data_IF_546973452023
#
_entry.id   IF_546973452023
#
_cell.length_a   1.000
_cell.length_b   1.000
_cell.length_c   1.000
_cell.angle_alpha   90.00
_cell.angle_beta   90.00
_cell.angle_gamma   90.00
#
_symmetry.space_group_name_H-M   'P 1'
#
loop_
_entity.id
_entity.type
_entity.pdbx_description
1 polymer ?
#
# COMPACT_ATOMS: atom_id res chain seq x y z
N UNK A 1 16.01 -18.95 3.17
CA UNK A 1 15.44 -18.51 4.28
C UNK A 1 14.04 -17.83 3.77
N UNK A 2 12.99 -18.42 4.39
CA UNK A 2 12.16 -17.60 4.07
C UNK A 2 11.51 -15.74 4.51
N UNK A 3 11.53 -15.20 3.92
CA UNK A 3 10.92 -13.68 4.04
C UNK A 3 10.17 -13.11 5.19
N UNK A 4 10.46 -12.50 5.88
CA UNK A 4 9.58 -11.63 7.10
C UNK A 4 8.76 -10.99 6.61
N UNK A 5 7.65 -10.87 7.03
CA UNK A 5 6.38 -9.53 7.10
C UNK A 5 7.60 -8.31 6.44
N UNK A 6 8.02 -8.03 7.77
CA UNK A 6 9.03 -6.46 7.95
C UNK A 6 9.67 -6.39 6.70
N UNK A 7 10.49 -7.66 6.60
CA UNK A 7 11.31 -7.54 5.01
C UNK A 7 10.12 -7.27 4.18
N UNK A 8 9.34 -8.16 3.69
CA UNK A 8 8.27 -8.13 2.73
C UNK A 8 8.13 -5.85 2.39
N UNK A 9 7.19 -5.79 3.63
CA UNK A 9 6.68 -4.30 3.65
C UNK A 9 8.05 -2.96 3.15
N UNK A 10 9.14 -3.31 3.77
CA UNK A 10 10.91 -2.77 3.65
C UNK A 10 11.08 -2.72 2.12
N UNK A 11 10.87 -4.13 1.13
CA UNK A 11 10.82 -3.86 0.10
C UNK A 11 10.12 -3.00 -0.28
N UNK A 12 9.10 -3.43 -0.21
CA UNK A 12 7.97 -2.47 -1.19
C UNK A 12 8.00 -0.57 -1.13
N UNK A 13 8.08 -0.55 0.31
CA UNK A 13 8.42 0.97 0.78
C UNK A 13 9.55 1.18 -0.39
N UNK A 14 11.13 0.51 -0.20
CA UNK A 14 12.22 1.00 -0.86
C UNK A 14 11.74 1.07 -2.69
N UNK A 15 10.57 0.40 -3.21
CA UNK A 15 10.46 0.14 -4.23
C UNK A 15 9.72 1.72 -4.71
N UNK A 16 9.20 1.68 -3.94
CA UNK A 16 7.79 3.21 -3.92
C UNK A 16 8.61 4.41 -3.72
N UNK A 17 9.86 4.18 -3.03
CA UNK A 17 10.49 5.35 -2.96
C UNK A 17 11.51 5.31 -4.23
N UNK A 18 12.07 4.76 -4.86
CA UNK A 18 12.75 4.51 -6.41
C UNK A 18 11.82 5.02 -7.19
N UNK A 19 10.66 5.31 -7.40
CA UNK A 19 9.36 5.34 -8.07
C UNK A 19 9.39 7.02 -7.72
N UNK A 20 9.12 7.21 -6.91
CA UNK A 20 9.12 8.88 -6.17
C UNK A 20 10.36 9.82 -7.06
N UNK A 21 11.75 9.32 -6.54
CA UNK A 21 12.96 10.03 -7.33
C UNK A 21 12.99 10.02 -8.34
N UNK A 22 12.43 8.90 -9.59
CA UNK A 22 12.57 8.89 -10.85
C UNK A 22 11.01 10.18 -11.24
N UNK A 23 10.16 9.76 -10.75
CA UNK A 23 9.38 11.55 -10.62
C UNK A 23 10.20 12.55 -10.20
N UNK A 24 10.79 13.03 -9.41
CA UNK A 24 11.19 14.04 -9.01
C UNK A 24 12.26 14.34 -9.57
N UNK A 25 12.79 13.69 -10.28
CA UNK A 25 14.22 14.01 -11.25
C UNK A 25 14.12 14.15 -12.55
N UNK A 26 12.08 13.54 -12.81
CA UNK A 26 12.25 14.39 -14.45
C UNK A 26 12.41 13.46 -15.43
N UNK A 27 12.77 11.41 -14.94
CA UNK A 27 13.21 10.84 -16.15
C UNK A 27 12.41 10.32 -17.12
N UNK A 28 12.32 10.07 -18.37
CA UNK A 28 11.38 10.05 -19.56
C UNK A 28 10.84 8.57 -18.54
N UNK A 29 9.59 8.78 -19.14
CA UNK A 29 8.30 7.60 -18.90
C UNK A 29 7.87 7.86 -17.45
N UNK A 30 7.04 9.17 -17.40
CA UNK A 30 7.15 9.55 -16.21
C UNK A 30 5.66 9.22 -16.07
N UNK A 31 4.15 8.80 -17.04
CA UNK A 31 3.80 8.39 -17.15
C UNK A 31 3.44 6.47 -16.42
N UNK A 32 4.50 6.12 -17.35
CA UNK A 32 4.62 4.66 -16.38
C UNK A 32 4.56 4.74 -15.43
N UNK A 33 5.93 5.51 -14.58
CA UNK A 33 6.27 5.50 -13.49
C UNK A 33 5.05 6.14 -12.54
N UNK A 34 4.17 6.95 -13.23
CA UNK A 34 3.28 7.42 -12.41
C UNK A 34 2.36 6.39 -12.05
N UNK A 35 2.03 5.28 -13.18
CA UNK A 35 0.84 4.35 -13.48
C UNK A 35 1.61 3.34 -12.23
N UNK A 36 2.73 3.04 -12.22
CA UNK A 36 3.23 2.32 -11.40
C UNK A 36 3.44 2.57 -9.68
N UNK A 37 3.15 3.77 -9.66
CA UNK A 37 3.84 4.27 -8.29
C UNK A 37 1.79 3.60 -8.08
N UNK A 38 0.62 4.22 -8.90
CA UNK A 38 -0.65 3.96 -8.48
C UNK A 38 -1.14 2.60 -8.06
N UNK A 39 -0.06 1.45 -9.11
CA UNK A 39 -0.55 -0.06 -8.47
C UNK A 39 0.20 -0.44 -7.33
N UNK A 40 1.40 0.16 -7.28
CA UNK A 40 2.04 -0.63 -5.85
C UNK A 40 1.71 -0.33 -4.66
N UNK A 41 1.08 1.33 -4.90
CA UNK A 41 0.57 1.61 -3.29
C UNK A 41 -0.86 1.40 -3.12
N UNK A 42 -1.92 0.69 -4.54
CA UNK A 42 -3.08 0.28 -4.32
C UNK A 42 -2.87 -0.66 -3.27
N UNK A 43 -1.60 -2.19 -4.05
CA UNK A 43 -1.93 -3.33 -3.66
C UNK A 43 -1.04 -3.41 -2.08
N UNK A 44 -0.28 -2.57 -2.08
CA UNK A 44 0.63 -1.89 -0.57
C UNK A 44 -0.36 -1.84 0.63
N UNK A 45 -1.28 -1.03 0.43
CA UNK A 45 -2.54 -0.28 1.36
C UNK A 45 -3.33 -1.74 1.70
N UNK A 46 -3.63 -2.72 0.02
CA UNK A 46 -4.27 -3.63 0.66
C UNK A 46 -3.92 -4.93 1.29
N UNK A 47 -2.85 -5.55 1.49
CA UNK A 47 -2.07 -6.39 2.22
C UNK A 47 -2.09 -5.88 3.45
N UNK A 48 -1.76 -4.51 3.89
CA UNK A 48 -1.67 -4.14 5.39
C UNK A 48 -2.79 -3.65 6.01
N UNK A 49 -4.14 -3.28 5.28
CA UNK A 49 -5.07 -3.58 5.92
C UNK A 49 -5.67 -5.28 5.95
N UNK A 50 -5.59 -5.84 5.26
CA UNK A 50 -5.73 -7.24 5.53
C UNK A 50 -5.05 -8.02 6.38
N UNK A 51 -4.14 -7.70 6.39
CA UNK A 51 -2.66 -8.86 7.32
C UNK A 51 -2.18 -7.74 8.10
N UNK A 52 -1.71 -6.57 7.97
CA UNK A 52 -0.42 -6.48 8.85
C UNK A 52 -1.29 -5.75 10.08
N UNK A 53 -2.13 -4.86 9.65
CA UNK A 53 -3.00 -4.07 10.84
C UNK A 53 -3.49 -4.84 11.75
N UNK A 54 -4.64 -5.81 11.43
CA UNK A 54 -5.09 -6.73 12.74
C UNK A 54 -3.88 -7.80 13.14
N UNK A 55 -2.71 -7.83 12.78
CA UNK A 55 -1.44 -7.89 13.32
C UNK A 55 -0.81 -7.37 14.15
N UNK A 56 -1.09 -6.12 13.87
CA UNK A 56 -0.48 -4.69 15.00
C UNK A 56 -1.94 -4.73 16.29
N UNK A 57 -3.43 -4.13 15.64
CA UNK A 57 -3.80 -4.92 17.30
C UNK A 57 -3.45 -5.29 18.47
N UNK A 58 -3.69 -6.87 17.25
CA UNK A 58 -3.68 -8.18 18.29
C UNK A 58 -1.91 -8.54 19.06
N UNK A 59 -0.94 -7.95 18.96
CA UNK A 59 0.38 -8.21 19.26
C UNK A 59 1.21 -7.19 19.65
N UNK A 60 0.75 -6.04 19.64
CA UNK A 60 1.74 -4.73 20.18
C UNK A 60 0.03 -4.21 20.95
N UNK A 61 0.82 -4.68 22.27
CA UNK A 61 0.18 -4.26 23.35
C UNK A 61 -0.12 -2.38 23.76
N UNK A 62 -1.32 -2.01 24.33
CA UNK A 62 -1.62 -0.54 24.85
C UNK A 62 -1.80 0.07 23.61
N UNK A 63 -0.43 0.36 22.91
CA UNK A 63 -0.95 1.22 21.53
C UNK A 63 -1.22 0.44 20.25
N UNK A 64 -1.26 -0.75 19.86
CA UNK A 64 -1.44 -1.39 18.69
C UNK A 64 -2.38 -1.09 17.79
N UNK A 65 -4.20 -0.67 18.90
CA UNK A 65 -5.41 -0.38 17.71
C UNK A 65 -4.83 1.42 17.44
N UNK A 66 -4.65 2.50 18.68
CA UNK A 66 -4.61 3.35 18.25
C UNK A 66 -3.40 3.65 16.78
N UNK A 67 -1.95 2.98 16.57
CA UNK A 67 -1.05 2.76 15.18
C UNK A 67 -1.93 2.48 14.28
N UNK A 68 -2.72 1.02 14.19
CA UNK A 68 -3.99 0.89 13.75
C UNK A 68 -4.60 1.79 13.02
N UNK A 69 -5.18 2.56 13.73
CA UNK A 69 -6.72 3.37 13.37
C UNK A 69 -5.66 4.59 12.80
N UNK A 70 -4.82 5.40 13.24
CA UNK A 70 -4.04 5.85 12.81
C UNK A 70 -3.84 5.77 11.11
N UNK A 71 -2.82 4.77 10.93
CA UNK A 71 -2.11 4.71 9.30
C UNK A 71 -3.23 4.13 8.45
N UNK A 72 -4.66 3.63 8.71
CA UNK A 72 -5.59 3.60 8.12
C UNK A 72 -6.03 4.67 8.19
N UNK A 73 -6.54 5.60 8.43
CA UNK A 73 -6.71 7.34 7.52
C UNK A 73 -5.57 8.09 7.07
N UNK A 74 -4.43 7.51 7.17
CA UNK A 74 -3.24 7.70 6.35
C UNK A 74 -3.64 7.39 4.61
N UNK A 75 -4.05 5.65 5.10
CA UNK A 75 -4.12 5.00 4.10
C UNK A 75 -5.47 5.52 3.19
N UNK A 76 -6.42 6.04 3.55
CA UNK A 76 -7.80 6.24 3.33
C UNK A 76 -7.64 7.50 2.20
N UNK A 77 -6.51 8.88 2.90
CA UNK A 77 -6.17 10.12 1.95
C UNK A 77 -5.23 9.50 0.99
N UNK A 78 -4.12 8.50 1.18
CA UNK A 78 -3.70 8.97 -0.03
C UNK A 78 -4.08 7.61 -1.13
N UNK A 79 -5.31 6.80 -0.61
CA UNK A 79 -6.14 6.18 -1.83
C UNK A 79 -6.81 7.34 -2.19
N UNK A 80 -7.37 8.17 -1.87
CA UNK A 80 -8.08 9.75 -2.08
C UNK A 80 -7.37 10.27 -3.46
N UNK A 81 -6.11 10.54 -2.68
CA UNK A 81 -5.08 11.10 -3.61
C UNK A 81 -4.50 10.06 -4.94
N UNK A 82 -4.39 9.08 -4.72
CA UNK A 82 -4.33 8.08 -6.08
C UNK A 82 -5.20 7.96 -6.82
N UNK A 83 -6.61 7.74 -6.32
CA UNK A 83 -7.78 7.99 -7.36
C UNK A 83 -7.51 9.57 -8.41
N UNK A 84 -7.63 10.49 -7.51
CA UNK A 84 -7.39 12.23 -7.83
C UNK A 84 -6.12 11.91 -9.28
N UNK A 85 -5.12 11.27 -8.68
CA UNK A 85 -4.06 11.12 -9.93
C UNK A 85 -4.15 10.72 -11.22
N UNK A 86 -5.02 9.17 -10.90
CA UNK A 86 -5.23 8.04 -12.06
C UNK A 86 -6.45 9.20 -13.20
N UNK A 87 -7.29 10.11 -12.54
CA UNK A 87 -8.48 11.03 -13.10
C UNK A 87 -8.17 12.33 -13.33
N UNK A 88 -7.03 12.55 -12.89
CA UNK A 88 -6.05 13.73 -13.63
C UNK A 88 -5.96 14.34 -15.18
N UNK A 89 -7.12 15.12 -15.65
CA UNK A 89 -6.82 15.40 -16.73
C UNK A 89 -5.99 16.15 -17.72
N UNK A 90 -4.51 16.52 -17.01
CA UNK A 90 -3.58 17.15 -17.45
C UNK A 90 -2.25 17.10 -16.39
N UNK A 91 -1.16 16.94 -17.41
CA UNK A 91 0.30 16.65 -15.89
C UNK A 91 0.46 17.49 -15.42
N UNK A 92 0.08 19.05 -15.43
CA UNK A 92 0.15 20.26 -14.35
C UNK A 92 -0.49 19.86 -12.81
N UNK A 93 -1.76 18.93 -13.16
CA UNK A 93 -2.72 18.35 -12.11
C UNK A 93 -2.24 17.31 -11.39
N UNK A 94 -1.72 16.28 -12.70
CA UNK A 94 -0.94 15.03 -11.98
C UNK A 94 0.26 15.58 -10.85
N UNK A 95 1.00 16.74 -11.55
CA UNK A 95 1.96 16.66 -10.79
C UNK A 95 1.84 17.38 -9.14
N UNK A 96 0.79 18.29 -8.99
CA UNK A 96 0.43 18.86 -7.46
C UNK A 96 0.05 17.75 -6.81
N UNK A 97 -0.65 16.97 -7.44
CA UNK A 97 -1.60 15.37 -6.87
C UNK A 97 -0.35 14.60 -5.93
N UNK A 98 0.51 14.63 -7.30
CA UNK A 98 2.27 13.82 -6.54
C UNK A 98 2.77 14.62 -5.69
N UNK A 99 3.16 15.81 -5.61
CA UNK A 99 3.78 16.66 -4.10
C UNK A 99 3.03 16.77 -3.59
N UNK A 100 1.41 16.62 -3.37
CA UNK A 100 0.95 16.31 -2.37
C UNK A 100 1.08 14.64 -1.50
N UNK A 101 1.05 13.93 -2.28
CA UNK A 101 0.94 12.12 -2.13
C UNK A 101 2.60 11.65 -1.56
N UNK A 102 3.65 12.34 -1.89
CA UNK A 102 4.92 11.88 -1.70
C UNK A 102 5.04 12.11 0.02
N UNK A 103 4.68 12.70 -0.22
CA UNK A 103 5.26 13.24 1.56
C UNK A 103 4.43 12.76 2.65
N UNK A 104 3.28 12.48 2.11
CA UNK A 104 2.16 11.44 3.17
C UNK A 104 2.57 10.30 3.25
N UNK A 105 2.99 9.76 2.12
CA UNK A 105 3.85 8.32 1.69
C UNK A 105 4.86 8.45 2.76
N UNK A 106 6.05 9.17 2.47
CA UNK A 106 7.31 9.41 3.09
C UNK A 106 6.90 9.09 4.86
N UNK A 107 5.47 10.03 5.24
CA UNK A 107 5.93 9.74 6.72
C UNK A 107 4.72 8.35 7.09
N UNK A 108 4.30 8.28 6.11
CA UNK A 108 3.74 7.47 6.96
C UNK A 108 4.79 5.68 6.95
N UNK A 109 5.42 5.61 5.77
CA UNK A 109 6.61 4.54 5.53
C UNK A 109 7.61 4.74 6.83
N UNK A 110 7.61 5.95 7.57
CA UNK A 110 8.64 6.56 8.37
C UNK A 110 7.84 6.15 9.78
N UNK A 111 7.15 6.31 10.12
CA UNK A 111 6.32 6.05 11.05
C UNK A 111 6.11 4.17 11.38
N UNK A 112 5.95 3.59 10.32
CA UNK A 112 6.06 2.26 10.14
C UNK A 112 7.20 1.42 10.57
N UNK A 113 8.16 1.98 9.77
CA UNK A 113 9.29 1.27 9.94
C UNK A 113 10.25 1.45 11.75
N UNK A 114 9.44 3.20 12.39
CA UNK A 114 10.42 3.78 13.22
C UNK A 114 9.22 2.92 14.62
N UNK A 115 8.54 2.75 14.15
CA UNK A 115 7.26 2.43 15.64
C UNK A 115 6.42 0.43 15.14
N UNK A 116 5.73 0.85 13.61
CA UNK A 116 5.21 -0.47 13.63
C UNK A 116 5.77 -1.78 13.88
N UNK A 117 6.82 -1.98 13.04
CA UNK A 117 8.11 -3.10 12.65
C UNK A 117 8.82 -3.51 14.02
N UNK A 118 9.02 -2.34 14.86
CA UNK A 118 10.18 -2.66 16.03
C UNK A 118 9.10 -3.56 16.85
N UNK A 119 7.91 -2.92 17.30
CA UNK A 119 7.17 -3.16 17.75
C UNK A 119 6.45 -4.71 17.84
N UNK A 120 6.28 -4.98 16.30
CA UNK A 120 5.93 -6.23 15.78
C UNK A 120 6.80 -7.59 16.20
N UNK A 121 8.51 -6.85 15.77
CA UNK A 121 9.47 -7.57 16.09
C UNK A 121 9.78 -7.81 17.64
N UNK A 122 9.58 -7.01 18.26
CA UNK A 122 9.56 -7.62 19.82
C UNK A 122 8.27 -8.43 20.22
N UNK A 123 7.30 -8.37 19.98
CA UNK A 123 5.66 -8.69 20.22
C UNK A 123 5.82 -9.96 19.60
N UNK A 124 6.42 -10.42 17.89
CA UNK A 124 5.90 -11.67 17.68
C UNK A 124 7.31 -12.47 17.50
N UNK A 125 7.15 -14.04 17.31
CA UNK A 125 8.30 -14.81 16.97
C UNK A 125 8.88 -14.68 16.01
N UNK A 126 10.02 -15.02 15.59
CA UNK A 126 10.55 -15.13 14.16
C UNK A 126 9.71 -16.31 12.96
N UNK A 127 9.04 -17.27 13.90
CA UNK A 127 7.89 -17.67 12.85
C UNK A 127 6.80 -17.02 12.66
N UNK A 128 5.91 -16.51 13.61
CA UNK A 128 4.85 -15.99 13.50
C UNK A 128 4.67 -14.52 12.33
N UNK A 129 5.77 -14.39 12.13
CA UNK A 129 6.76 -13.05 11.27
C UNK A 129 6.88 -13.25 9.75
N UNK A 130 7.24 -14.40 9.44
CA UNK A 130 7.45 -15.55 8.57
C UNK A 130 6.03 -16.04 7.94
N UNK A 131 5.17 -16.33 8.60
CA UNK A 131 3.91 -16.50 8.74
C UNK A 131 3.26 -15.59 7.68
N UNK A 132 2.92 -14.72 8.68
CA UNK A 132 2.87 -12.97 7.88
C UNK A 132 2.93 -13.32 6.82
N UNK A 133 4.89 -13.09 6.47
CA UNK A 133 4.91 -12.45 5.68
C UNK A 133 4.18 -13.56 4.23
N UNK A 134 4.33 -14.84 4.73
CA UNK A 134 3.74 -15.95 3.81
C UNK A 134 2.47 -15.54 3.21
N UNK A 135 1.54 -15.08 3.92
CA UNK A 135 0.30 -14.48 3.92
C UNK A 135 -0.09 -13.15 2.68
N UNK A 136 1.14 -12.10 2.94
CA UNK A 136 1.29 -10.73 2.48
C UNK A 136 1.95 -11.22 1.22
N UNK A 137 2.96 -11.81 0.76
CA UNK A 137 3.38 -12.25 -0.27
C UNK A 137 2.00 -13.36 -1.43
N UNK A 138 1.25 -14.11 -0.73
CA UNK A 138 0.07 -14.65 -1.74
C UNK A 138 -0.97 -13.16 -1.90
N UNK A 139 -1.35 -12.49 -1.14
CA UNK A 139 -2.23 -11.67 -0.90
C UNK A 139 -1.64 -10.91 -2.28
N UNK A 140 -0.84 -10.48 -2.10
CA UNK A 140 0.22 -9.48 -3.19
C UNK A 140 -0.31 -9.74 -5.00
N UNK A 141 -0.11 -10.66 -5.24
CA UNK A 141 -0.94 -11.52 -6.39
C UNK A 141 -2.48 -11.69 -6.64
N UNK A 142 -3.29 -11.00 -5.45
CA UNK A 142 -4.91 -11.10 -5.60
C UNK A 142 -5.29 -9.84 -5.24
N UNK A 143 -4.50 -8.62 -4.96
CA UNK A 143 -4.94 -7.35 -4.44
C UNK A 143 -5.22 -6.52 -5.90
N UNK A 144 -6.12 -5.24 -5.45
CA UNK A 144 -6.26 -4.56 -6.30
C UNK A 144 -4.99 -3.80 -6.15
N UNK A 145 -5.22 -3.86 -8.00
CA UNK A 145 -4.17 -2.91 -8.22
C UNK A 145 -4.03 -1.16 -8.86
N UNK A 146 -5.26 -1.07 -8.71
CA UNK A 146 -6.11 0.44 -8.65
C UNK A 146 -7.01 1.13 -7.17
N UNK A 147 -6.81 2.40 -6.71
CA UNK A 147 -7.22 2.50 -5.66
C UNK A 147 -8.39 2.71 -5.62
N UNK A 148 -8.97 2.22 -4.23
CA UNK A 148 -10.91 2.50 -3.90
C UNK A 148 -10.66 2.77 -2.50
N UNK A 149 -10.78 4.19 -2.45
CA UNK A 149 -11.21 4.52 -0.95
C UNK A 149 -12.03 4.97 -0.57
N UNK A 150 -13.33 3.77 -1.00
CA UNK A 150 -14.33 3.74 -0.22
C UNK A 150 -14.43 2.15 0.08
N UNK A 151 -13.55 1.54 0.22
CA UNK A 151 -13.52 -0.26 0.42
C UNK A 151 -13.49 -0.19 1.95
N UNK A 152 -14.13 -0.92 2.46
CA UNK A 152 -14.48 -1.49 4.10
C UNK A 152 -12.44 -1.23 4.68
N UNK A 153 -12.36 -0.41 5.83
CA UNK A 153 -11.25 -0.36 6.08
C UNK A 153 -10.61 -2.09 7.20
N UNK A 154 -11.30 -2.83 7.13
CA UNK A 154 -11.09 -4.19 7.41
C UNK A 154 -12.33 -5.25 7.53
N UNK A 155 -12.09 -6.55 7.78
CA UNK A 155 -13.00 -7.59 7.74
C UNK A 155 -13.44 -8.49 6.73
N UNK A 156 -14.28 -9.26 6.85
CA UNK A 156 -15.29 -10.18 5.42
C UNK A 156 -15.68 -9.54 4.16
N UNK A 157 -16.07 -8.23 4.80
CA UNK A 157 -16.88 -7.01 3.99
C UNK A 157 -15.72 -6.98 3.06
N UNK A 158 -13.98 -6.27 3.83
CA UNK A 158 -12.72 -6.16 2.99
C UNK A 158 -12.47 -7.04 2.03
N UNK A 159 -12.67 -8.40 2.26
CA UNK A 159 -11.69 -9.40 1.57
C UNK A 159 -12.90 -9.55 0.52
N UNK A 160 -14.59 -9.65 0.76
CA UNK A 160 -15.22 -9.89 -0.56
C UNK A 160 -15.31 -9.06 -1.55
N UNK A 161 -15.54 -7.35 -1.06
CA UNK A 161 -14.94 -6.04 -2.14
C UNK A 161 -13.40 -5.83 -2.77
N UNK A 162 -12.55 -6.60 -1.99
CA UNK A 162 -11.27 -6.69 -2.59
C UNK A 162 -10.78 -7.85 -3.65
N UNK A 163 -11.76 -8.92 -3.67
CA UNK A 163 -11.71 -9.38 -4.59
C UNK A 163 -12.13 -9.63 -5.86
N UNK A 164 -13.38 -8.58 -5.67
CA UNK A 164 -14.02 -8.12 -6.57
C UNK A 164 -13.55 -6.77 -7.42
N UNK A 165 -13.19 -6.31 -6.38
CA UNK A 165 -12.27 -5.13 -7.22
C UNK A 165 -10.70 -5.81 -7.71
N UNK A 166 -10.30 -6.75 -7.64
CA UNK A 166 -9.03 -7.10 -7.83
C UNK A 166 -9.34 -7.55 -9.42
N UNK A 167 -10.75 -8.45 -9.35
CA UNK A 167 -11.05 -8.97 -11.08
C UNK A 167 -11.21 -8.05 -11.80
N UNK A 168 -12.29 -6.77 -11.63
CA UNK A 168 -12.75 -5.66 -12.20
C UNK A 168 -11.03 -5.14 -13.04
N UNK A 169 -10.24 -4.54 -11.77
CA UNK A 169 -9.01 -4.13 -12.02
C UNK A 169 -8.48 -4.55 -13.19
N UNK A 170 -8.05 -6.51 -13.25
CA UNK A 170 -7.69 -7.25 -14.48
C UNK A 170 -8.15 -7.39 -15.76
N UNK A 171 -9.63 -6.40 -15.57
CA UNK A 171 -9.95 -6.43 -16.72
C UNK A 171 -9.53 -4.77 -17.32
N UNK A 172 -9.52 -4.34 -16.51
CA UNK A 172 -9.26 -2.49 -16.92
C UNK A 172 -7.74 -2.72 -17.02
N UNK A 173 -6.85 -3.12 -16.56
CA UNK A 173 -5.17 -3.45 -17.19
C UNK A 173 -5.49 -4.43 -18.62
N UNK A 174 -5.95 -5.20 -18.29
CA UNK A 174 -5.79 -6.09 -20.15
C UNK A 174 -6.78 -4.85 -21.20
N UNK A 175 -7.87 -4.31 -20.95
CA UNK A 175 -8.06 -3.66 -22.07
C UNK A 175 -7.23 -2.17 -22.59
N UNK A 176 -6.64 -1.57 -21.24
CA UNK A 176 -5.16 -0.52 -21.55
C UNK A 176 -4.19 -1.27 -21.97
N UNK A 177 -3.74 -2.67 -22.21
CA UNK A 177 -2.60 -3.08 -22.55
C UNK A 177 -2.52 -3.20 -24.26
N UNK A 178 -4.24 -3.24 -24.18
CA UNK A 178 -4.12 -3.52 -26.18
C UNK A 178 -4.43 -2.24 -26.94
N UNK A 179 -4.34 -0.94 -26.31
CA UNK A 179 -4.64 0.34 -27.27
C UNK A 179 -2.85 0.82 -27.54
#
# INVERSE_FOLDING_TARGET
MQRDAIQILTDDHREVEGLFQKVESGSAGKKDVVAKIVRELSIHDAIEREYLYPAVRKHIADQGDHLAEHSLDEHEKVATLLADIEDADDAVRQDELLRELIPDVKSHVKEEEEQIFPGLRSAMSASDLADLGSKLEKAKGKAPTHPHPHAPRSGVGAKIAGTAAATMDKVRDAAADRR
#
